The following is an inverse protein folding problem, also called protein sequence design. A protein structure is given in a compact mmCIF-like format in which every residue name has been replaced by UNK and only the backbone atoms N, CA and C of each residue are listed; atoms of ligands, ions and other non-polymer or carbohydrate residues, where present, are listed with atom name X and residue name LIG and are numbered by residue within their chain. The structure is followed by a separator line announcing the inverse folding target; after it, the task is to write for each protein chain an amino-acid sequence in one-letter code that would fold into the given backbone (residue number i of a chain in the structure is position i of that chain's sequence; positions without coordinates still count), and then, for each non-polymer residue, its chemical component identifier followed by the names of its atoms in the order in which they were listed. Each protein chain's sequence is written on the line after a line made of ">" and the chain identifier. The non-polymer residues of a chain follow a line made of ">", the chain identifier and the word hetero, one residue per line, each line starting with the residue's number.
data_IF_248526203181
#
_entry.id   IF_248526203181
#
_cell.length_a   1.000
_cell.length_b   1.000
_cell.length_c   1.000
_cell.angle_alpha   90.00
_cell.angle_beta   90.00
_cell.angle_gamma   90.00
#
_symmetry.space_group_name_H-M   'P 1'
#
loop_
_entity.id
_entity.type
_entity.pdbx_description
1 polymer ?
#
# COMPACT_ATOMS: atom_id res chain seq x y z
N UNK A 1 -2.72 12.32 0.59
CA UNK A 1 -2.61 12.16 -0.93
C UNK A 1 -3.94 11.51 -1.44
N UNK A 2 -4.58 11.40 -2.23
CA UNK A 2 -5.68 10.95 -3.10
C UNK A 2 -5.16 9.27 -3.93
N UNK A 3 -5.21 8.38 -3.74
CA UNK A 3 -4.94 7.80 -5.12
C UNK A 3 -6.40 7.31 -5.57
N UNK A 4 -5.93 8.08 -7.06
CA UNK A 4 -7.47 7.84 -7.67
C UNK A 4 -7.37 6.14 -8.44
N UNK A 5 -8.36 5.23 -7.49
CA UNK A 5 -8.63 4.17 -8.55
C UNK A 5 -10.01 4.38 -9.57
N UNK A 6 -9.13 3.37 -10.51
CA UNK A 6 -10.27 3.55 -11.51
C UNK A 6 -11.30 2.67 -10.97
N UNK A 7 -12.42 2.66 -11.12
CA UNK A 7 -13.79 1.92 -11.57
C UNK A 7 -13.88 0.61 -12.83
N UNK A 8 -13.70 -0.62 -12.86
CA UNK A 8 -14.19 -1.52 -13.94
C UNK A 8 -15.39 -1.47 -13.38
N UNK A 9 -16.90 -1.28 -14.45
CA UNK A 9 -18.17 -1.02 -14.24
C UNK A 9 -18.73 -2.27 -13.65
N UNK A 10 -17.94 -3.61 -13.30
CA UNK A 10 -18.90 -5.03 -13.29
C UNK A 10 -18.60 -5.32 -11.98
N UNK A 11 -18.25 -4.73 -10.71
CA UNK A 11 -17.86 -5.72 -9.40
C UNK A 11 -18.48 -4.22 -8.61
N UNK A 12 -19.10 -4.85 -7.19
CA UNK A 12 -19.18 -3.75 -6.31
C UNK A 12 -17.98 -4.05 -5.85
N UNK A 13 -17.23 -2.97 -6.07
CA UNK A 13 -15.63 -2.72 -4.99
C UNK A 13 -15.87 -1.18 -4.40
N UNK A 14 -16.40 -1.79 -3.27
CA UNK A 14 -15.82 -1.03 -1.81
C UNK A 14 -14.54 -0.69 -1.93
N UNK A 15 -14.19 0.33 -2.30
CA UNK A 15 -12.77 0.91 -2.18
C UNK A 15 -12.83 1.74 -0.99
N UNK A 16 -11.90 1.17 0.40
CA UNK A 16 -11.37 1.61 1.28
C UNK A 16 -10.49 1.89 1.39
N UNK A 17 -9.95 3.43 1.59
CA UNK A 17 -8.61 4.13 1.57
C UNK A 17 -8.10 4.35 2.81
N UNK A 18 -7.93 3.47 3.92
CA UNK A 18 -7.61 3.92 4.85
C UNK A 18 -6.12 3.79 5.03
N UNK A 19 -5.77 4.90 5.35
CA UNK A 19 -4.07 5.19 5.91
C UNK A 19 -3.97 4.47 7.12
N UNK A 20 -3.10 3.09 6.32
CA UNK A 20 -2.76 2.04 7.75
C UNK A 20 -1.07 2.63 7.91
N UNK A 21 -0.82 2.42 8.75
CA UNK A 21 1.00 2.75 8.88
C UNK A 21 1.43 1.26 9.96
N UNK A 22 1.79 0.44 8.77
CA UNK A 22 2.96 -0.37 9.33
C UNK A 22 4.29 0.17 10.15
N UNK A 23 4.21 -0.28 11.70
CA UNK A 23 5.15 1.18 12.07
C UNK A 23 6.29 -0.09 12.99
N UNK A 24 7.65 -0.13 13.34
CA UNK A 24 8.12 -0.66 14.39
C UNK A 24 7.63 -0.25 15.51
N UNK A 25 7.90 -0.20 16.96
CA UNK A 25 7.81 -0.29 18.42
C UNK A 25 8.67 1.47 18.50
N UNK A 26 8.04 2.55 18.53
CA UNK A 26 8.20 3.67 19.07
C UNK A 26 7.47 3.62 20.40
N UNK A 27 7.99 4.73 20.98
CA UNK A 27 7.31 4.95 22.38
C UNK A 27 5.97 5.99 21.94
N UNK A 28 6.07 6.82 20.70
CA UNK A 28 4.85 7.53 20.92
C UNK A 28 3.61 6.74 20.11
N UNK A 29 2.53 6.29 19.95
CA UNK A 29 1.35 6.26 19.52
C UNK A 29 1.10 6.84 17.99
N UNK A 30 1.17 5.15 16.76
CA UNK A 30 1.38 5.83 15.87
C UNK A 30 -0.11 5.90 15.36
N UNK A 31 -0.06 6.37 14.08
CA UNK A 31 -1.50 6.94 13.26
C UNK A 31 -2.47 5.52 13.24
N UNK A 32 -3.25 5.49 13.85
CA UNK A 32 -3.77 4.03 13.07
C UNK A 32 -4.85 4.45 12.18
N UNK A 33 -5.54 3.11 11.61
CA UNK A 33 -5.73 2.04 12.04
C UNK A 33 -4.37 1.01 11.48
N UNK A 34 -4.36 0.10 12.44
CA UNK A 34 -3.04 -0.51 11.89
C UNK A 34 -3.92 -1.51 10.46
N UNK A 35 -3.04 -1.90 9.56
CA UNK A 35 -3.29 -2.35 8.50
C UNK A 35 -4.25 -4.28 8.47
N UNK A 36 -3.80 -4.69 9.52
CA UNK A 36 -4.18 -6.08 9.87
C UNK A 36 -5.15 -5.88 10.57
N UNK A 37 -5.61 -4.46 11.65
CA UNK A 37 -7.03 -4.35 11.97
C UNK A 37 -7.89 -4.11 10.93
N UNK A 38 -7.93 -3.48 9.76
CA UNK A 38 -8.51 -2.67 8.37
C UNK A 38 -8.59 -4.28 7.63
N UNK A 39 -7.69 -5.11 7.59
CA UNK A 39 -7.87 -6.65 7.09
C UNK A 39 -9.20 -7.32 7.93
N UNK A 40 -9.25 -7.35 9.08
CA UNK A 40 -9.59 -7.99 9.72
C UNK A 40 -11.51 -7.01 9.90
N UNK A 41 -11.24 -5.92 9.88
CA UNK A 41 -12.65 -5.14 9.94
C UNK A 41 -13.41 -5.57 8.57
N UNK A 42 -12.49 -5.37 7.27
CA UNK A 42 -13.34 -5.77 6.01
C UNK A 42 -13.79 -6.65 6.01
N UNK A 43 -12.93 -8.05 6.60
CA UNK A 43 -13.56 -9.76 6.65
C UNK A 43 -14.78 -9.97 7.20
N UNK A 44 -15.16 -8.99 7.81
CA UNK A 44 -16.29 -9.11 8.91
C UNK A 44 -17.71 -8.37 7.79
N UNK A 45 -17.88 -7.87 6.70
CA UNK A 45 -18.95 -6.91 6.11
C UNK A 45 -19.13 -8.27 5.11
N UNK A 46 -18.94 -9.49 5.11
CA UNK A 46 -19.03 -10.81 4.23
C UNK A 46 -19.63 -10.86 3.00
N UNK A 47 -19.13 -9.36 2.31
CA UNK A 47 -19.08 -9.16 0.94
C UNK A 47 -17.54 -9.85 0.31
N UNK A 48 -16.84 -9.13 1.05
CA UNK A 48 -15.62 -8.72 0.58
C UNK A 48 -14.57 -9.79 0.38
N UNK A 49 -14.26 -10.87 -0.96
CA UNK A 49 -13.51 -11.96 -1.40
C UNK A 49 -11.95 -11.87 -1.52
N UNK A 50 -11.63 -10.38 -1.65
CA UNK A 50 -10.25 -10.35 -1.88
C UNK A 50 -9.78 -9.23 -1.70
N UNK A 51 -8.32 -8.23 -1.14
CA UNK A 51 -7.73 -7.44 -0.33
C UNK A 51 -6.74 -7.33 -1.56
N UNK A 52 -6.65 -5.69 -1.97
CA UNK A 52 -4.80 -5.75 -2.47
C UNK A 52 -4.39 -4.41 -1.87
N UNK A 53 -3.48 -4.40 -1.40
CA UNK A 53 -2.65 -3.69 -0.33
C UNK A 53 -1.44 -2.83 -1.33
N UNK A 54 -1.53 -1.42 -1.35
CA UNK A 54 -0.83 -0.69 -2.11
C UNK A 54 -0.22 0.36 -1.16
N UNK A 55 0.93 0.37 -0.82
CA UNK A 55 2.07 0.41 -0.40
C UNK A 55 2.68 2.16 -0.69
N UNK A 56 2.14 2.84 -0.75
CA UNK A 56 2.12 4.38 -1.89
C UNK A 56 2.99 5.01 -1.16
N UNK A 57 3.47 4.87 -0.13
CA UNK A 57 4.33 5.53 1.05
C UNK A 57 5.74 5.26 0.78
N UNK A 58 5.92 4.08 -0.25
CA UNK A 58 7.01 3.33 -0.30
C UNK A 58 7.56 3.23 -1.57
N UNK A 59 8.39 4.04 -2.40
CA UNK A 59 8.84 3.41 -3.49
C UNK A 59 9.74 2.22 -3.92
N UNK A 60 10.49 1.95 -2.94
CA UNK A 60 11.40 0.83 -2.52
C UNK A 60 11.06 -0.50 -1.81
N UNK A 61 11.46 -1.66 -2.34
CA UNK A 61 10.99 -2.90 -1.25
C UNK A 61 11.90 -2.61 0.01
N UNK A 62 11.82 -2.84 1.44
CA UNK A 62 12.34 -2.70 2.59
C UNK A 62 11.79 -3.61 4.00
N UNK A 63 12.44 -4.26 4.57
CA UNK A 63 11.76 -4.51 5.64
C UNK A 63 10.21 -4.90 6.07
N UNK A 64 10.20 -3.79 6.35
CA UNK A 64 8.50 -3.25 6.97
C UNK A 64 7.83 -3.64 5.66
N UNK A 65 7.48 -3.05 4.21
CA UNK A 65 7.31 -3.86 3.24
C UNK A 65 6.99 -5.36 2.89
N UNK A 66 7.99 -5.89 3.29
CA UNK A 66 8.41 -7.32 2.73
C UNK A 66 7.64 -8.20 4.12
N UNK A 67 8.06 -7.84 5.26
CA UNK A 67 7.53 -8.53 6.36
C UNK A 67 6.19 -8.29 6.69
N UNK A 68 6.15 -7.28 6.92
CA UNK A 68 4.32 -6.60 7.64
C UNK A 68 3.18 -6.77 6.77
N UNK A 69 3.96 -6.77 5.27
CA UNK A 69 2.48 -7.10 3.97
C UNK A 69 3.08 -8.11 3.68
N UNK A 70 4.09 -8.58 3.01
CA UNK A 70 4.17 -10.25 2.28
C UNK A 70 3.86 -11.07 3.13
N UNK A 71 4.30 -11.02 4.90
CA UNK A 71 4.39 -11.80 5.90
C UNK A 71 2.77 -11.90 6.95
N UNK A 72 2.75 -10.73 7.92
CA UNK A 72 2.36 -10.75 8.53
C UNK A 72 0.74 -10.18 8.01
N UNK A 73 0.49 -9.23 7.45
CA UNK A 73 -1.20 -8.68 6.33
C UNK A 73 -1.26 -10.14 5.65
N UNK A 74 -0.27 -10.74 4.78
CA UNK A 74 -0.55 -11.72 3.92
C UNK A 74 -1.41 -13.26 5.21
N UNK A 75 -0.68 -13.37 6.21
CA UNK A 75 -1.18 -14.47 7.06
C UNK A 75 -2.56 -13.78 7.49
N UNK A 76 -2.76 -12.74 8.28
CA UNK A 76 -4.34 -12.17 8.87
C UNK A 76 -5.02 -12.52 7.42
N UNK A 77 -4.74 -11.95 6.44
CA UNK A 77 -6.00 -12.01 5.53
C UNK A 77 -6.27 -13.54 4.99
N UNK A 78 -5.63 -14.50 4.97
CA UNK A 78 -5.50 -16.08 4.89
C UNK A 78 -6.55 -16.77 6.39
N UNK A 79 -6.02 -16.11 7.34
CA UNK A 79 -6.94 -16.28 8.66
C UNK A 79 -8.49 -15.96 8.32
N UNK A 80 -8.99 -14.55 7.73
CA UNK A 80 -9.84 -14.12 7.50
C UNK A 80 -10.81 -14.96 6.38
N UNK A 81 -9.88 -15.55 5.59
CA UNK A 81 -10.57 -16.50 4.36
C UNK A 81 -10.64 -15.43 3.18
N UNK A 82 -9.86 -14.29 3.02
CA UNK A 82 -9.46 -13.27 2.05
C UNK A 82 -8.52 -13.73 1.33
N UNK A 83 -8.57 -13.44 -0.22
CA UNK A 83 -7.36 -13.42 -1.08
C UNK A 83 -6.60 -12.17 -1.04
N UNK A 84 -5.64 -12.65 -1.17
CA UNK A 84 -4.63 -11.49 -0.69
C UNK A 84 -3.58 -11.04 -2.22
N UNK A 85 -3.17 -9.51 -2.39
CA UNK A 85 -2.21 -9.11 -3.26
C UNK A 85 -1.72 -8.08 -2.93
N UNK A 86 -0.51 -7.38 -3.07
CA UNK A 86 0.27 -6.58 -2.86
C UNK A 86 0.42 -5.93 -4.33
N UNK A 87 0.93 -4.86 -3.98
CA UNK A 87 1.07 -4.09 -5.62
C UNK A 87 2.79 -4.24 -5.80
N UNK A 88 3.64 -4.23 -6.51
CA UNK A 88 4.87 -4.18 -6.46
C UNK A 88 5.31 -2.64 -5.56
N UNK A 89 6.35 -2.74 -5.08
CA UNK A 89 7.38 -1.33 -5.37
C UNK A 89 7.85 -1.12 -6.52
N UNK A 90 7.97 0.40 -7.03
CA UNK A 90 8.80 0.76 -7.70
C UNK A 90 9.67 0.25 -8.24
N UNK A 91 10.57 0.32 -7.35
CA UNK A 91 12.07 -0.06 -7.08
C UNK A 91 13.13 0.65 -7.82
N UNK A 92 13.59 0.02 -8.86
CA UNK A 92 14.36 0.44 -10.29
C UNK A 92 13.65 0.17 -11.29
N UNK A 93 12.61 0.67 -11.64
CA UNK A 93 11.55 0.67 -12.78
C UNK A 93 12.04 1.53 -13.73
N UNK A 94 12.32 1.26 -14.97
CA UNK A 94 13.10 2.09 -15.86
C UNK A 94 12.01 3.60 -15.91
N UNK A 95 10.96 3.44 -16.11
CA UNK A 95 10.32 4.48 -16.32
C UNK A 95 10.06 5.45 -14.61
N UNK A 96 10.36 4.63 -13.72
CA UNK A 96 10.71 5.61 -12.55
C UNK A 96 11.75 6.04 -12.19
N UNK A 97 12.76 5.95 -13.10
CA UNK A 97 13.91 5.89 -12.89
C UNK A 97 14.11 7.43 -14.02
N UNK A 98 13.60 7.62 -15.12
CA UNK A 98 13.27 8.61 -15.80
C UNK A 98 12.71 9.61 -15.64
N UNK A 99 11.42 9.51 -14.66
CA UNK A 99 10.73 11.03 -13.89
C UNK A 99 11.24 11.15 -12.93
N UNK A 100 12.39 10.38 -12.07
CA UNK A 100 13.36 11.19 -10.58
C UNK A 100 14.62 11.69 -11.59
N UNK A 101 14.91 10.98 -12.72
CA UNK A 101 16.48 11.72 -13.57
C UNK A 101 15.54 13.38 -14.05
N UNK A 102 14.53 13.13 -14.92
CA UNK A 102 13.71 14.56 -15.47
C UNK A 102 13.30 15.32 -14.42
N UNK A 103 13.09 15.00 -13.14
CA UNK A 103 13.07 16.15 -11.91
C UNK A 103 14.38 16.62 -11.79
N UNK A 104 15.42 16.06 -11.78
CA UNK A 104 16.73 16.45 -11.03
C UNK A 104 17.31 17.65 -12.18
N UNK A 105 17.23 17.32 -13.56
CA UNK A 105 17.31 17.65 -14.41
C UNK A 105 16.81 19.25 -14.32
N UNK A 106 15.04 19.13 -14.54
CA UNK A 106 14.49 20.13 -14.16
C UNK A 106 14.94 21.42 -13.14
N UNK A 107 15.31 20.73 -11.90
CA UNK A 107 16.05 21.66 -10.45
C UNK A 107 16.96 22.11 -11.11
N UNK A 108 17.75 21.41 -11.70
CA UNK A 108 19.52 22.46 -11.94
C UNK A 108 19.42 22.96 -12.80
N UNK A 109 18.42 23.24 -14.05
CA UNK A 109 17.97 24.22 -14.46
C UNK A 109 17.57 25.41 -14.12
N UNK A 110 16.57 25.13 -13.07
CA UNK A 110 15.57 26.17 -11.96
C UNK A 110 16.99 26.88 -11.03
N UNK A 111 17.71 26.18 -10.66
CA UNK A 111 18.75 26.85 -9.47
C UNK A 111 19.79 27.70 -11.09
N UNK A 112 19.96 27.25 -11.81
CA UNK A 112 21.07 28.29 -12.79
C UNK A 112 20.43 29.33 -13.63
#
# INVERSE_FOLDING_TARGET
>A
MRCGASRSADAPSTWDLTGSWAAGRTPEPWLGPDVRDEVRRISHDGVTKAVVVCPIGFVADHLEVLYDLDIEVAAVAAECGLRYARTASLNDDPAFIEVLAGAVVTADKAAA
#
